data_IF_092253384814
#
_entry.id   IF_092253384814
#
_cell.length_a   1.000
_cell.length_b   1.000
_cell.length_c   1.000
_cell.angle_alpha   90.00
_cell.angle_beta   90.00
_cell.angle_gamma   90.00
#
_symmetry.space_group_name_H-M   'P 1'
#
loop_
_entity.id
_entity.type
_entity.pdbx_description
1 polymer ?
#
# COMPACT_ATOMS: atom_id res chain seq x y z
N UNK A 1 11.49 2.08 27.70
CA UNK A 1 10.04 1.75 26.23
C UNK A 1 10.33 1.27 25.34
N UNK A 2 9.10 0.56 25.47
CA UNK A 2 9.35 -0.68 24.28
C UNK A 2 7.97 -0.40 23.13
N UNK A 3 8.58 -0.15 22.67
CA UNK A 3 7.30 -0.12 21.03
C UNK A 3 6.62 -2.10 21.02
N UNK A 4 5.65 -1.47 21.32
CA UNK A 4 4.89 -2.64 20.74
C UNK A 4 3.39 -2.86 20.01
N UNK A 5 3.79 -2.94 18.91
CA UNK A 5 3.46 -2.69 17.29
C UNK A 5 2.94 -4.19 17.24
N UNK A 6 1.48 -4.00 16.51
CA UNK A 6 1.38 -4.85 15.55
C UNK A 6 1.04 -4.74 14.23
N UNK A 7 1.72 -5.44 13.13
CA UNK A 7 1.14 -5.12 11.60
C UNK A 7 1.36 -6.27 11.29
N UNK A 8 0.04 -6.25 10.17
CA UNK A 8 -0.26 -7.16 9.40
C UNK A 8 -0.62 -6.62 7.56
N UNK A 9 0.00 -7.10 6.91
CA UNK A 9 0.25 -7.29 5.51
C UNK A 9 -0.26 -7.55 4.75
N UNK A 10 -0.93 -7.55 3.62
CA UNK A 10 -1.36 -8.73 2.55
C UNK A 10 -1.13 -8.09 0.91
N UNK A 11 -1.34 -9.04 0.22
CA UNK A 11 -0.79 -8.26 -1.52
C UNK A 11 -2.62 -9.64 -2.34
N UNK A 12 -3.32 -9.61 -3.02
CA UNK A 12 -3.74 -10.35 -3.49
C UNK A 12 -4.02 -9.78 -5.12
N UNK A 13 -3.40 -10.59 -5.90
CA UNK A 13 -3.60 -11.07 -6.88
C UNK A 13 -5.36 -11.72 -7.46
N UNK A 14 -6.33 -10.45 -7.36
CA UNK A 14 -7.63 -10.85 -7.54
C UNK A 14 -8.21 -11.68 -8.82
N UNK A 15 -7.06 -11.39 -9.63
CA UNK A 15 -7.31 -11.94 -11.34
C UNK A 15 -5.87 -11.13 -12.06
N UNK A 16 -5.72 -11.66 -13.20
CA UNK A 16 -4.38 -11.51 -13.91
C UNK A 16 -4.48 -9.91 -13.73
N UNK A 17 -5.69 -9.11 -14.14
CA UNK A 17 -5.30 -7.88 -14.50
C UNK A 17 -5.65 -6.87 -13.21
N UNK A 18 -6.42 -7.35 -11.77
CA UNK A 18 -6.94 -6.77 -10.95
C UNK A 18 -5.91 -7.21 -9.53
N UNK A 19 -5.41 -6.27 -8.91
CA UNK A 19 -4.46 -6.80 -7.76
C UNK A 19 -5.19 -5.51 -6.52
N UNK A 20 -5.17 -6.36 -5.32
CA UNK A 20 -4.76 -5.38 -4.36
C UNK A 20 -4.16 -5.39 -3.03
N UNK A 21 -3.57 -4.22 -2.13
CA UNK A 21 -2.60 -4.12 -1.45
C UNK A 21 -3.48 -3.48 0.16
N UNK A 22 -3.79 -4.45 1.40
CA UNK A 22 -3.65 -3.62 2.07
C UNK A 22 -2.69 -3.83 3.01
N UNK A 23 -2.26 -3.16 4.03
CA UNK A 23 -1.45 -2.75 5.41
C UNK A 23 -2.40 -1.80 6.70
N UNK A 24 -1.91 -2.27 7.98
CA UNK A 24 -2.68 -2.15 8.93
C UNK A 24 -1.79 -2.36 10.28
N UNK A 25 -1.23 -1.18 10.80
CA UNK A 25 -0.40 -1.08 11.44
C UNK A 25 -1.06 -0.83 13.09
N UNK A 26 -1.04 -1.06 14.30
CA UNK A 26 -1.87 -0.96 15.44
C UNK A 26 -0.78 -0.97 16.97
N UNK A 27 -0.64 -0.12 17.46
CA UNK A 27 -0.09 0.39 18.82
C UNK A 27 -0.97 -0.65 19.59
N UNK A 28 0.33 -1.23 20.64
CA UNK A 28 -0.71 -2.30 21.74
C UNK A 28 -0.68 -1.85 23.07
N UNK A 29 -0.49 -0.46 23.04
CA UNK A 29 -0.25 0.16 24.34
C UNK A 29 -1.62 1.04 24.31
N UNK A 30 -1.81 1.72 23.28
CA UNK A 30 -3.15 3.10 23.32
C UNK A 30 -3.89 2.36 22.37
N UNK A 31 -4.33 1.34 21.57
CA UNK A 31 -4.51 0.26 21.23
C UNK A 31 -5.42 1.01 19.58
N UNK A 32 -4.16 1.94 19.13
CA UNK A 32 -4.50 2.92 18.10
C UNK A 32 -3.96 2.47 16.83
N UNK A 33 -4.85 2.95 15.80
CA UNK A 33 -4.01 3.08 14.31
C UNK A 33 -2.69 3.83 14.32
N UNK A 34 -1.53 3.29 14.08
CA UNK A 34 -0.10 3.85 13.72
C UNK A 34 -0.05 4.20 12.03
N UNK A 35 -0.58 2.95 11.33
CA UNK A 35 -0.49 3.16 9.64
C UNK A 35 -1.73 2.58 9.33
N UNK A 36 -2.46 2.81 8.14
CA UNK A 36 -3.13 1.93 6.98
C UNK A 36 -3.02 2.60 5.63
N UNK A 37 -2.45 1.20 5.16
CA UNK A 37 -2.87 1.46 3.38
C UNK A 37 -3.96 0.97 2.90
N UNK A 38 -4.13 1.03 1.96
CA UNK A 38 -5.40 0.12 1.08
C UNK A 38 -5.00 0.91 -0.19
N UNK A 39 -4.25 0.12 -1.43
CA UNK A 39 -4.24 0.28 -2.74
C UNK A 39 -4.56 -0.68 -3.72
N UNK A 40 -5.29 -0.29 -4.75
CA UNK A 40 -5.87 -1.07 -5.76
C UNK A 40 -4.96 -0.87 -6.83
N UNK A 41 -4.55 -1.88 -7.73
CA UNK A 41 -4.57 -1.92 -8.89
C UNK A 41 -4.70 -2.10 -10.19
N UNK A 42 -5.38 -1.62 -11.59
CA UNK A 42 -5.58 -2.67 -12.42
C UNK A 42 -4.94 -2.03 -13.38
N UNK A 43 -4.96 -3.57 -14.43
CA UNK A 43 -3.91 -3.08 -15.32
C UNK A 43 -4.49 -4.08 -16.58
N UNK A 44 -4.74 -2.67 -17.70
CA UNK A 44 -5.55 -3.12 -19.15
C UNK A 44 -4.53 -3.20 -20.19
N UNK A 45 -4.55 -4.03 -21.45
CA UNK A 45 -3.82 -3.88 -22.57
C UNK A 45 -3.13 -2.20 -22.79
N UNK A 46 -2.14 -1.75 -22.64
CA UNK A 46 -1.58 -0.59 -23.31
C UNK A 46 -1.42 0.31 -21.97
N UNK A 47 -2.19 0.11 -20.59
CA UNK A 47 -2.43 1.14 -19.30
C UNK A 47 -3.16 0.27 -18.33
N UNK A 48 -2.45 1.13 -17.45
CA UNK A 48 -2.95 0.63 -15.57
C UNK A 48 -3.14 2.17 -14.90
N UNK A 49 -4.11 2.00 -13.78
CA UNK A 49 -5.34 2.68 -12.92
C UNK A 49 -4.46 2.18 -11.89
N UNK A 50 -4.27 3.06 -10.73
CA UNK A 50 -4.57 2.53 -9.49
C UNK A 50 -5.14 3.70 -9.06
N UNK A 51 -5.02 3.25 -7.15
CA UNK A 51 -5.56 4.15 -6.42
C UNK A 51 -5.26 3.33 -4.87
N UNK A 52 -4.89 4.50 -4.61
CA UNK A 52 -3.91 4.24 -2.67
C UNK A 52 -4.70 5.52 -1.77
N UNK A 53 -5.09 4.29 -0.80
CA UNK A 53 -5.57 5.90 0.65
C UNK A 53 -4.64 5.06 1.59
N UNK A 54 -3.93 5.99 2.50
CA UNK A 54 -3.20 6.16 3.54
C UNK A 54 -4.07 6.70 4.47
N UNK A 55 -3.69 6.02 5.89
CA UNK A 55 -3.48 6.86 7.08
C UNK A 55 -2.78 6.31 8.06
N UNK A 56 -2.49 7.63 8.48
CA UNK A 56 -1.34 7.66 9.53
C UNK A 56 -1.58 7.95 10.08
N UNK A 57 -0.82 8.04 11.48
CA UNK A 57 -0.96 8.96 13.10
C UNK A 57 0.54 9.70 13.16
N UNK A 58 0.20 10.75 13.18
CA UNK A 58 1.50 12.14 13.09
C UNK A 58 1.45 12.62 14.70
N UNK A 59 0.49 12.21 15.34
CA UNK A 59 0.88 12.88 16.72
C UNK A 59 -0.13 12.14 17.86
N UNK A 60 -0.52 12.54 18.80
CA UNK A 60 -0.89 11.53 19.98
C UNK A 60 -2.27 11.06 19.57
N UNK A 61 -3.22 12.21 18.89
CA UNK A 61 -4.74 11.84 18.51
C UNK A 61 -4.71 12.63 16.93
N UNK A 62 -3.63 13.13 15.97
CA UNK A 62 -3.50 13.83 15.28
C UNK A 62 -3.41 12.18 13.98
N UNK A 63 -4.17 12.73 12.68
CA UNK A 63 -4.14 11.27 11.58
C UNK A 63 -4.29 12.17 10.76
N UNK A 64 -2.89 11.86 9.81
CA UNK A 64 -2.70 12.35 8.46
C UNK A 64 -3.42 11.26 7.16
N UNK A 65 -4.16 12.01 6.23
CA UNK A 65 -4.73 11.30 5.18
C UNK A 65 -4.36 11.30 4.07
N UNK A 66 -4.17 10.83 3.04
CA UNK A 66 -3.59 10.58 1.57
C UNK A 66 -4.26 9.90 0.79
N UNK A 67 -4.26 10.80 -0.31
CA UNK A 67 -5.07 9.68 -1.11
C UNK A 67 -4.07 10.12 -2.76
N UNK A 68 -3.77 9.01 -3.29
CA UNK A 68 -3.29 8.94 -4.38
C UNK A 68 -4.19 8.32 -5.59
N UNK A 69 -4.23 9.23 -6.79
CA UNK A 69 -4.60 8.04 -8.20
C UNK A 69 -3.18 8.02 -9.35
N UNK A 70 -3.25 7.31 -9.64
CA UNK A 70 -2.32 7.26 -10.84
C UNK A 70 -3.02 6.48 -12.55
N UNK A 71 -2.33 6.72 -13.24
CA UNK A 71 -2.57 6.27 -14.88
C UNK A 71 -1.42 6.52 -15.29
N UNK A 72 -0.96 5.20 -15.56
CA UNK A 72 0.22 4.56 -16.35
C UNK A 72 0.05 3.90 -17.73
N UNK A 73 0.80 4.49 -19.01
CA UNK A 73 0.62 4.13 -19.92
C UNK A 73 2.13 2.56 -19.65
N UNK A 74 1.21 1.49 -20.12
CA UNK A 74 2.01 0.46 -20.12
C UNK A 74 1.70 -0.84 -20.95
N UNK A 75 3.14 -1.62 -21.41
CA UNK A 75 3.12 -2.33 -22.83
C UNK A 75 4.28 -1.47 -23.75
N UNK A 76 4.88 -0.60 -23.76
CA UNK A 76 6.03 0.48 -24.53
C UNK A 76 6.89 -0.10 -24.07
N UNK A 77 7.05 -0.69 -23.09
CA UNK A 77 8.55 -1.20 -22.59
C UNK A 77 8.04 -2.33 -22.47
N UNK A 78 8.71 -3.78 -22.61
CA UNK A 78 8.75 -5.20 -22.09
C UNK A 78 8.79 -5.77 -20.29
N UNK A 79 8.93 -4.42 -19.59
CA UNK A 79 9.27 -4.48 -18.34
C UNK A 79 7.71 -4.71 -17.83
N UNK A 80 6.69 -5.50 -17.79
CA UNK A 80 5.58 -5.97 -17.31
C UNK A 80 5.78 -6.54 -15.62
N UNK A 81 6.88 -6.14 -15.28
CA UNK A 81 7.66 -6.26 -13.68
C UNK A 81 7.37 -5.51 -12.84
N UNK A 82 6.27 -4.95 -12.20
CA UNK A 82 5.90 -4.68 -10.59
C UNK A 82 4.66 -4.44 -10.39
N UNK A 83 3.50 -5.57 -10.52
CA UNK A 83 2.07 -5.11 -10.16
C UNK A 83 2.11 -4.38 -9.15
N UNK A 84 3.12 -4.23 -8.13
CA UNK A 84 3.16 -3.70 -6.99
C UNK A 84 4.13 -2.95 -6.34
N UNK A 85 5.11 -3.06 -6.98
CA UNK A 85 6.48 -2.62 -6.62
C UNK A 85 6.71 -1.35 -6.26
N UNK A 86 6.07 -0.48 -6.73
CA UNK A 86 5.72 1.15 -6.33
C UNK A 86 4.75 1.23 -5.11
N UNK A 87 3.39 -0.15 -4.93
CA UNK A 87 2.71 0.77 -3.97
C UNK A 87 3.01 -0.39 -2.75
N UNK A 88 3.63 -1.10 -2.55
CA UNK A 88 4.23 -1.68 -1.90
C UNK A 88 5.50 -0.97 -1.13
N UNK A 89 5.74 0.25 -1.56
CA UNK A 89 6.87 0.86 -1.47
C UNK A 89 6.51 2.47 -1.12
N UNK A 90 5.16 2.71 -1.64
CA UNK A 90 4.63 3.84 -1.57
C UNK A 90 4.02 4.29 0.08
N UNK A 91 3.96 3.32 0.69
CA UNK A 91 3.39 3.63 1.96
C UNK A 91 4.77 4.15 2.98
N UNK A 92 4.59 5.42 3.77
CA UNK A 92 6.03 5.74 4.32
C UNK A 92 6.58 4.86 5.17
N UNK A 93 6.12 3.50 5.46
CA UNK A 93 6.33 2.31 6.14
C UNK A 93 6.42 1.15 5.04
N UNK A 94 7.70 0.96 4.25
CA UNK A 94 7.77 0.48 3.45
C UNK A 94 7.28 -0.68 3.67
N UNK A 95 7.02 -2.08 2.67
CA UNK A 95 7.03 -3.12 3.40
C UNK A 95 8.34 -4.00 2.92
N UNK A 96 9.26 -4.07 3.71
CA UNK A 96 10.23 -5.11 3.76
C UNK A 96 10.08 -6.52 3.91
N UNK A 97 9.26 -7.33 2.37
CA UNK A 97 9.58 -8.25 1.99
C UNK A 97 10.88 -8.94 1.94
N UNK A 98 11.53 -10.32 3.02
CA UNK A 98 12.16 -10.75 2.54
C UNK A 98 12.31 -11.82 1.40
N UNK A 99 13.06 -11.56 0.43
CA UNK A 99 12.80 -12.03 -0.84
C UNK A 99 13.84 -13.24 -0.62
#
# INVERSE_FOLDING_TARGET
TQIKQVGFAYIWDINPQFSMLFSNYIDLHDRKLVNRNIAFNYVYYGWSIGFSYERRRVGYNQYENGFDFSLNLVGFNNNYSNRFGRYINSGKIPFVGNR
#
